data_IF_070597767575
#
_entry.id   IF_070597767575
#
_cell.length_a   1.000
_cell.length_b   1.000
_cell.length_c   1.000
_cell.angle_alpha   90.00
_cell.angle_beta   90.00
_cell.angle_gamma   90.00
#
_symmetry.space_group_name_H-M   'P 1'
#
loop_
_entity.id
_entity.type
_entity.pdbx_description
1 polymer ?
#
# COMPACT_ATOMS: atom_id res chain seq x y z
N UNK A 1 -16.22 -54.94 -21.02
CA UNK A 1 -15.04 -53.86 -21.48
C UNK A 1 -15.60 -52.21 -21.66
N UNK A 2 -15.55 -51.79 -20.59
CA UNK A 2 -15.51 -50.03 -20.37
C UNK A 2 -14.25 -49.56 -19.84
N UNK A 3 -13.71 -48.64 -20.68
CA UNK A 3 -12.36 -48.10 -20.78
C UNK A 3 -13.05 -46.63 -20.07
N UNK A 4 -12.17 -46.82 -18.55
CA UNK A 4 -12.44 -45.84 -17.91
C UNK A 4 -11.83 -44.26 -18.08
N UNK A 5 -11.74 -43.44 -18.95
CA UNK A 5 -10.63 -42.25 -18.80
C UNK A 5 -10.77 -41.46 -18.02
N UNK A 6 -9.40 -42.15 -17.42
CA UNK A 6 -9.51 -40.61 -16.11
C UNK A 6 -8.95 -38.90 -16.76
N UNK A 7 -9.82 -38.52 -17.38
CA UNK A 7 -9.43 -36.77 -16.76
C UNK A 7 -8.75 -36.36 -15.80
N UNK A 8 -7.18 -36.21 -15.99
CA UNK A 8 -6.65 -35.25 -15.00
C UNK A 8 -6.59 -33.70 -15.60
N UNK A 9 -7.72 -33.30 -14.52
CA UNK A 9 -7.24 -31.67 -15.26
C UNK A 9 -6.19 -31.16 -13.95
N UNK A 10 -5.15 -31.09 -14.97
CA UNK A 10 -4.08 -30.05 -14.65
C UNK A 10 -4.46 -28.62 -13.99
N UNK A 11 -5.00 -28.07 -12.64
CA UNK A 11 -5.16 -27.08 -12.26
C UNK A 11 -3.57 -26.39 -12.43
N UNK A 12 -3.17 -25.87 -13.57
CA UNK A 12 -1.99 -25.09 -13.32
C UNK A 12 -2.44 -23.70 -12.39
N UNK A 13 -1.21 -23.60 -11.60
CA UNK A 13 -1.87 -22.50 -10.85
C UNK A 13 -1.79 -20.71 -11.62
N UNK A 14 -2.55 -20.50 -11.79
CA UNK A 14 -2.54 -18.95 -12.34
C UNK A 14 -1.23 -18.15 -11.06
N UNK A 15 -0.29 -18.48 -11.72
CA UNK A 15 0.78 -17.77 -10.74
C UNK A 15 0.75 -16.02 -11.52
N UNK A 16 0.05 -15.10 -10.83
CA UNK A 16 -0.37 -14.05 -11.26
C UNK A 16 1.29 -13.46 -11.31
N UNK A 17 1.98 -12.79 -12.64
CA UNK A 17 3.43 -12.44 -12.87
C UNK A 17 3.78 -11.33 -11.22
N UNK A 18 4.69 -11.24 -10.91
CA UNK A 18 5.05 -10.42 -9.70
C UNK A 18 4.65 -9.12 -9.62
N UNK A 19 4.41 -8.48 -8.87
CA UNK A 19 4.05 -6.78 -9.05
C UNK A 19 5.14 -6.01 -9.81
N UNK A 20 4.88 -5.37 -10.80
CA UNK A 20 5.96 -4.47 -11.28
C UNK A 20 6.07 -3.48 -10.90
N UNK A 21 7.02 -2.76 -9.74
CA UNK A 21 7.38 -1.54 -9.22
C UNK A 21 7.65 -0.37 -9.95
N UNK A 22 6.97 0.72 -10.09
CA UNK A 22 7.41 1.63 -11.10
C UNK A 22 8.55 2.82 -10.53
N UNK A 23 8.46 2.43 -8.64
CA UNK A 23 9.60 2.81 -7.97
C UNK A 23 9.40 2.32 -6.91
N UNK A 24 10.88 2.12 -6.46
CA UNK A 24 11.15 1.87 -4.87
C UNK A 24 12.15 3.29 -3.83
N UNK A 25 11.61 3.79 -2.86
CA UNK A 25 11.77 4.60 -2.60
C UNK A 25 12.29 4.47 -1.23
N UNK A 26 13.57 4.32 -0.57
CA UNK A 26 14.37 4.87 0.44
C UNK A 26 13.70 5.83 1.76
N UNK A 27 13.58 5.66 2.83
CA UNK A 27 13.76 6.51 3.77
C UNK A 27 13.34 6.27 5.16
N UNK A 28 12.52 7.26 5.61
CA UNK A 28 12.15 7.10 7.01
C UNK A 28 10.20 6.64 6.76
N UNK A 29 10.16 5.95 7.68
CA UNK A 29 8.31 6.12 8.05
C UNK A 29 8.32 6.92 9.66
N UNK A 30 7.17 7.69 9.45
CA UNK A 30 6.69 8.32 10.36
C UNK A 30 5.21 7.71 10.70
N UNK A 31 4.54 8.15 11.84
CA UNK A 31 3.01 7.81 12.50
C UNK A 31 2.53 8.87 12.43
N UNK A 32 0.60 8.74 12.61
CA UNK A 32 -0.49 9.53 12.54
C UNK A 32 -1.17 8.95 13.91
N UNK A 33 -1.43 10.12 14.52
CA UNK A 33 -2.23 9.29 15.95
C UNK A 33 -3.24 8.89 15.53
N UNK A 34 -3.80 8.16 16.95
CA UNK A 34 -4.89 7.26 16.51
C UNK A 34 -6.15 7.56 15.56
N UNK A 35 -6.75 7.02 15.35
CA UNK A 35 -8.13 7.32 14.48
C UNK A 35 -8.25 8.85 13.62
N UNK A 36 -6.69 9.21 13.39
CA UNK A 36 -6.50 10.20 12.18
C UNK A 36 -7.05 9.59 10.79
N UNK A 37 -6.57 8.81 10.10
CA UNK A 37 -6.62 8.11 8.94
C UNK A 37 -8.21 8.32 8.72
N UNK A 38 -9.15 7.20 9.61
CA UNK A 38 -10.50 7.13 9.63
C UNK A 38 -10.98 8.53 9.40
N UNK A 39 -10.98 9.46 9.94
CA UNK A 39 -11.21 11.16 9.85
C UNK A 39 -11.02 11.05 8.42
N UNK A 40 -9.19 11.33 7.95
CA UNK A 40 -9.35 11.31 6.78
C UNK A 40 -9.73 11.40 5.35
N UNK A 41 -10.15 9.89 5.71
CA UNK A 41 -11.06 9.46 4.84
C UNK A 41 -12.17 9.42 4.33
N UNK A 42 -12.61 10.00 5.89
CA UNK A 42 -14.53 10.21 5.61
C UNK A 42 -14.75 11.92 5.36
N UNK A 43 -13.40 12.89 4.83
CA UNK A 43 -13.11 14.01 4.77
C UNK A 43 -13.12 13.77 3.53
N UNK A 44 -12.32 13.00 2.67
CA UNK A 44 -11.93 12.83 1.42
C UNK A 44 -12.71 12.30 0.38
N UNK A 45 -13.96 11.65 1.24
CA UNK A 45 -14.82 10.58 0.83
C UNK A 45 -14.16 9.60 0.30
N UNK A 46 -13.58 9.06 0.70
CA UNK A 46 -12.78 7.75 0.26
C UNK A 46 -12.89 6.57 1.53
N UNK A 47 -13.49 5.46 0.32
CA UNK A 47 -13.81 4.39 1.31
C UNK A 47 -13.16 3.85 1.95
N UNK A 48 -12.58 3.44 3.30
CA UNK A 48 -11.46 2.22 3.88
C UNK A 48 -11.56 1.17 3.30
N UNK A 49 -10.53 0.36 3.03
CA UNK A 49 -10.03 -1.29 2.37
C UNK A 49 -10.00 -1.67 3.65
N UNK A 50 -10.15 -2.98 3.65
CA UNK A 50 -10.17 -3.97 4.27
C UNK A 50 -8.95 -5.30 4.06
N UNK A 51 -8.70 -4.86 2.71
CA UNK A 51 -7.71 -6.33 2.13
C UNK A 51 -6.39 -5.24 2.16
N UNK A 52 -6.20 -4.55 3.22
CA UNK A 52 -4.78 -3.75 2.93
C UNK A 52 -4.41 -4.55 4.47
N UNK A 53 -3.05 -4.16 4.67
CA UNK A 53 -2.47 -4.18 6.17
C UNK A 53 -2.50 -2.73 6.69
N UNK A 54 -2.67 -1.57 6.09
CA UNK A 54 -2.73 -0.33 7.15
C UNK A 54 -3.05 0.85 5.82
N UNK A 55 -3.29 2.09 6.34
CA UNK A 55 -3.26 3.21 5.86
C UNK A 55 -2.41 3.89 5.58
N UNK A 56 -2.04 4.70 5.11
CA UNK A 56 -0.98 5.81 4.80
C UNK A 56 -1.23 7.12 4.24
N UNK A 57 0.17 8.09 4.46
CA UNK A 57 0.26 9.33 3.89
C UNK A 57 1.21 9.62 3.04
N UNK A 58 1.19 9.47 1.70
CA UNK A 58 2.96 9.94 1.18
C UNK A 58 3.25 11.39 1.01
N UNK A 59 4.56 11.75 0.30
CA UNK A 59 4.53 13.17 -0.03
C UNK A 59 4.15 13.39 -1.51
N UNK A 60 3.48 12.43 -2.31
CA UNK A 60 3.20 12.77 -3.48
C UNK A 60 1.62 12.26 -3.60
N UNK A 61 1.06 13.34 -3.80
CA UNK A 61 -0.39 13.57 -3.99
C UNK A 61 -0.82 12.51 -4.99
N UNK A 62 -0.32 12.13 -5.94
CA UNK A 62 -1.04 11.21 -7.41
C UNK A 62 -1.21 9.88 -6.59
N UNK A 63 -0.25 9.60 -5.20
CA UNK A 63 -0.94 8.34 -4.71
C UNK A 63 -1.85 8.40 -4.03
N UNK A 64 -2.23 9.47 -3.66
CA UNK A 64 -4.18 9.57 -2.92
C UNK A 64 -4.98 8.20 -3.56
N UNK A 65 -6.14 7.53 -3.06
CA UNK A 65 -6.54 6.32 -3.18
C UNK A 65 -5.68 5.14 -3.36
N UNK A 66 -4.96 4.87 -3.76
CA UNK A 66 -4.24 3.89 -4.43
C UNK A 66 -3.64 2.89 -3.42
N UNK A 67 -3.71 1.66 -3.97
CA UNK A 67 -2.71 1.29 -3.02
C UNK A 67 -1.17 1.24 -3.51
N UNK A 68 0.08 1.07 -2.41
CA UNK A 68 1.25 1.18 -2.53
C UNK A 68 1.86 -0.22 -1.46
N UNK A 69 3.05 -0.79 -1.48
CA UNK A 69 3.49 -1.73 -0.42
C UNK A 69 4.81 -0.94 0.12
N UNK A 70 4.87 -1.57 1.45
CA UNK A 70 6.45 -0.92 2.05
C UNK A 70 6.70 -2.14 2.95
N UNK A 71 8.12 -1.85 3.54
CA UNK A 71 8.92 -2.79 4.48
C UNK A 71 9.14 -1.45 5.27
N UNK A 72 8.80 -1.52 6.32
CA UNK A 72 9.39 -0.85 7.16
C UNK A 72 10.04 -1.77 8.61
N UNK A 73 11.23 -1.05 9.46
CA UNK A 73 12.26 -1.54 10.10
C UNK A 73 12.98 -2.99 9.72
N UNK A 74 12.50 -3.24 8.27
CA UNK A 74 13.21 -4.39 7.93
C UNK A 74 12.38 -5.55 7.87
N UNK A 75 10.94 -5.45 8.17
CA UNK A 75 10.09 -6.25 8.36
C UNK A 75 9.25 -6.37 6.83
N UNK A 76 8.15 -7.96 6.90
CA UNK A 76 7.74 -7.74 5.37
C UNK A 76 6.99 -6.90 4.89
N UNK A 77 6.93 -7.13 3.66
CA UNK A 77 6.34 -6.10 2.73
C UNK A 77 4.84 -6.21 2.75
N UNK A 78 4.16 -4.89 3.31
CA UNK A 78 3.09 -4.59 3.62
C UNK A 78 2.32 -3.72 2.47
N UNK A 79 0.71 -3.85 2.62
CA UNK A 79 0.06 -3.15 1.69
C UNK A 79 -0.42 -1.95 2.03
N UNK A 80 -0.84 -0.85 1.88
CA UNK A 80 -1.31 0.29 2.69
C UNK A 80 -1.97 0.99 1.74
N UNK A 81 -3.15 1.74 2.07
CA UNK A 81 -4.06 2.30 1.11
C UNK A 81 -3.52 3.71 1.48
N UNK A 82 -3.11 4.69 0.67
CA UNK A 82 -2.83 5.67 0.55
C UNK A 82 -4.60 6.33 1.03
N UNK A 83 -4.44 7.60 2.18
CA UNK A 83 -5.52 7.95 2.29
C UNK A 83 -4.99 9.68 2.25
N UNK A 84 -3.92 10.12 2.06
CA UNK A 84 -3.12 11.65 2.44
C UNK A 84 -2.25 11.67 1.86
N UNK A 85 -1.45 13.20 2.01
CA UNK A 85 -0.66 13.72 1.36
C UNK A 85 0.16 14.12 2.23
N UNK A 86 1.58 14.73 2.15
CA UNK A 86 1.92 15.69 2.81
C UNK A 86 1.77 17.16 2.47
N UNK A 87 1.20 17.81 3.88
CA UNK A 87 0.27 19.31 3.68
C UNK A 87 1.67 19.97 3.38
N UNK A 88 1.36 21.22 2.32
CA UNK A 88 2.35 22.08 1.34
C UNK A 88 3.31 22.76 2.50
N UNK A 89 2.81 23.01 3.70
CA UNK A 89 3.93 23.74 4.80
C UNK A 89 4.88 22.74 5.40
N UNK A 90 4.32 21.59 5.43
CA UNK A 90 5.51 20.49 5.88
C UNK A 90 6.81 19.64 4.83
N UNK A 91 6.05 19.64 3.61
CA UNK A 91 6.82 19.35 2.53
C UNK A 91 8.34 19.55 2.82
N UNK A 92 8.47 20.69 3.14
CA UNK A 92 10.67 20.96 3.19
C UNK A 92 11.32 20.52 4.57
N UNK A 93 10.21 19.71 5.39
CA UNK A 93 10.62 19.05 6.42
C UNK A 93 10.91 17.79 6.27
N UNK A 94 10.07 17.21 5.30
CA UNK A 94 9.57 15.76 5.05
C UNK A 94 11.27 15.24 4.39
N UNK A 95 10.68 16.42 3.49
CA UNK A 95 12.12 16.22 2.07
C UNK A 95 13.40 16.06 3.03
N UNK A 96 14.12 16.93 3.79
CA UNK A 96 14.81 17.05 4.45
C UNK A 96 15.18 15.62 5.67
N UNK A 97 14.20 15.14 6.17
CA UNK A 97 14.20 13.92 7.05
C UNK A 97 13.85 12.83 5.89
N UNK A 98 13.75 12.73 4.69
CA UNK A 98 13.62 11.60 4.23
C UNK A 98 12.70 10.97 4.12
N UNK A 99 11.04 11.31 4.82
CA UNK A 99 9.59 11.05 4.89
C UNK A 99 9.59 10.45 3.51
N UNK A 100 9.14 8.68 3.71
CA UNK A 100 8.64 7.99 2.19
C UNK A 100 6.92 7.88 2.30
N UNK A 101 6.76 7.87 3.90
CA UNK A 101 5.43 7.33 4.40
C UNK A 101 5.18 7.32 5.79
N UNK A 102 4.25 8.20 5.95
CA UNK A 102 3.48 8.25 7.27
C UNK A 102 2.33 7.33 7.23
N UNK A 103 2.36 6.13 7.87
CA UNK A 103 1.23 5.12 8.30
C UNK A 103 0.53 5.26 9.92
N UNK A 104 -0.19 4.67 9.89
CA UNK A 104 -1.47 4.61 10.81
C UNK A 104 -0.71 4.12 12.02
N UNK A 105 -1.21 4.62 13.35
CA UNK A 105 -0.76 4.21 14.94
C UNK A 105 -0.94 2.61 14.76
N UNK A 106 -1.46 1.88 14.67
CA UNK A 106 -1.69 0.22 14.55
C UNK A 106 -0.16 0.16 13.92
N UNK A 107 0.05 0.23 12.79
CA UNK A 107 1.37 0.02 11.83
C UNK A 107 2.19 0.40 12.74
N UNK A 108 3.09 1.42 13.18
CA UNK A 108 3.29 2.03 14.16
C UNK A 108 3.77 0.98 15.52
N UNK A 109 2.93 0.63 16.16
CA UNK A 109 2.69 -0.51 17.43
C UNK A 109 3.05 -1.56 16.63
N UNK A 110 3.06 -2.83 15.79
CA UNK A 110 2.95 -3.63 15.00
C UNK A 110 4.53 -3.33 14.58
N UNK A 111 5.14 -2.37 14.63
CA UNK A 111 6.77 -2.49 14.03
C UNK A 111 7.31 -1.76 15.28
N UNK A 112 6.70 -1.45 16.31
CA UNK A 112 7.73 -0.79 17.46
C UNK A 112 8.54 0.47 16.95
N UNK A 113 7.78 1.37 16.60
CA UNK A 113 8.53 2.72 16.70
C UNK A 113 7.56 3.73 17.14
N UNK A 114 6.56 3.70 17.95
CA UNK A 114 5.70 4.77 18.42
C UNK A 114 6.48 5.48 19.03
N UNK A 115 7.55 4.82 20.11
CA UNK A 115 8.17 6.04 20.89
C UNK A 115 9.84 6.43 20.81
N UNK A 116 10.23 5.97 19.66
CA UNK A 116 11.06 6.65 18.44
C UNK A 116 10.44 7.92 17.69
N UNK A 117 9.07 7.43 17.19
CA UNK A 117 8.50 8.42 16.49
C UNK A 117 9.17 8.31 14.66
N UNK A 118 9.92 7.16 14.70
CA UNK A 118 10.10 6.68 13.09
C UNK A 118 10.70 5.33 13.38
N UNK A 119 10.60 5.13 12.22
CA UNK A 119 11.74 3.93 11.61
C UNK A 119 12.11 3.84 10.35
N UNK A 120 13.24 3.41 9.66
CA UNK A 120 13.67 2.89 8.21
C UNK A 120 12.47 2.21 8.01
N UNK A 121 12.62 2.68 6.19
CA UNK A 121 11.41 2.22 5.15
C UNK A 121 11.70 2.75 4.27
N UNK A 122 10.84 1.38 3.34
CA UNK A 122 11.13 1.28 1.72
C UNK A 122 9.94 0.61 1.19
N UNK A 123 9.83 2.23 0.25
CA UNK A 123 8.19 2.07 -0.75
C UNK A 123 8.66 1.71 -1.71
N UNK A 124 7.48 0.82 -2.47
CA UNK A 124 7.47 0.05 -3.55
C UNK A 124 5.98 0.89 -3.99
N UNK A 125 6.05 1.16 -5.09
CA UNK A 125 5.16 2.03 -5.39
C UNK A 125 4.81 1.23 -7.00
N UNK A 126 3.64 0.83 -7.07
CA UNK A 126 3.16 -0.31 -8.54
C UNK A 126 3.40 0.48 -9.43
N UNK A 127 3.86 -0.02 -10.65
CA UNK A 127 3.17 0.25 -11.88
C UNK A 127 2.11 0.15 -12.14
N UNK A 128 1.23 1.35 -12.01
CA UNK A 128 -0.10 1.43 -12.80
C UNK A 128 -0.35 0.37 -14.04
N UNK A 129 -0.50 -0.87 -13.94
CA UNK A 129 -1.54 -1.37 -15.26
C UNK A 129 -2.68 -0.50 -15.23
N UNK A 130 -2.49 0.15 -16.92
CA UNK A 130 -3.74 0.93 -17.12
C UNK A 130 -4.49 -0.18 -16.71
N UNK A 131 -5.95 -0.01 -15.93
CA UNK A 131 -7.07 -0.86 -15.90
C UNK A 131 -7.49 -1.20 -17.05
N UNK A 132 -7.14 -2.40 -18.04
CA UNK A 132 -8.11 -2.50 -19.06
C UNK A 132 -9.44 -2.70 -18.93
N UNK A 133 -10.69 -1.23 -18.90
CA UNK A 133 -11.38 -1.50 -18.91
C UNK A 133 -12.00 -2.85 -19.02
N UNK A 134 -12.60 -3.56 -18.35
CA UNK A 134 -13.53 -4.94 -18.21
C UNK A 134 -13.46 -5.02 -19.04
N UNK A 135 -13.72 -5.88 -20.25
CA UNK A 135 -15.00 -5.65 -21.94
C UNK A 135 -15.94 -6.78 -20.93
N UNK A 136 -17.15 -5.21 -20.85
CA UNK A 136 -17.95 -5.70 -20.84
C UNK A 136 -18.52 -6.96 -21.79
N UNK A 137 -18.45 -8.04 -21.78
CA UNK A 137 -18.96 -9.13 -21.86
C UNK A 137 -20.90 -9.05 -21.48
N UNK A 138 -21.55 -8.65 -22.48
CA UNK A 138 -23.44 -8.29 -21.67
C UNK A 138 -23.54 -9.99 -22.84
N UNK A 139 -24.36 -10.58 -22.41
CA UNK A 139 -24.47 -11.79 -22.93
C UNK A 139 -25.13 -11.69 -24.44
#
# INVERSE_FOLDING_TARGET
>A
MIHLLLFLSIFAPLTAPPPRYASIQPGIAKYYRPGLFARVAAVRGIPLRSDVDGYASTPDPALIGKVIHASIAGGPIESFQVLDSSAPRDRSRHLRERLVIEVDYLTARRHHFISTGHAPAVVYIPAIAMQQPESGAKP
#
